data_IF_361322695093
#
_entry.id   IF_361322695093
#
_cell.length_a   1.000
_cell.length_b   1.000
_cell.length_c   1.000
_cell.angle_alpha   90.00
_cell.angle_beta   90.00
_cell.angle_gamma   90.00
#
_symmetry.space_group_name_H-M   'P 1'
#
loop_
_entity.id
_entity.type
_entity.pdbx_description
1 polymer ?
#
# COMPACT_ATOMS: atom_id res chain seq x y z
N UNK A 1 -50.94 -1.35 54.51
CA UNK A 1 -51.36 -0.30 53.27
C UNK A 1 -50.41 -0.24 52.51
N UNK A 2 -50.93 -1.18 51.18
CA UNK A 2 -51.87 -1.10 49.91
C UNK A 2 -50.25 -0.44 49.04
N UNK A 3 -50.39 -1.31 47.40
CA UNK A 3 -51.52 -2.01 47.35
C UNK A 3 -50.94 -3.09 45.67
N UNK A 4 -50.76 -3.60 45.29
CA UNK A 4 -50.35 -4.44 44.44
C UNK A 4 -51.31 -4.48 42.80
N UNK A 5 -50.80 -3.96 42.04
CA UNK A 5 -52.06 -4.01 41.11
C UNK A 5 -52.29 -5.34 40.35
N UNK A 6 -53.47 -5.53 40.31
CA UNK A 6 -54.10 -6.95 39.95
C UNK A 6 -54.46 -7.04 38.40
N UNK A 7 -53.61 -7.31 37.50
CA UNK A 7 -53.78 -7.36 36.46
C UNK A 7 -55.06 -8.11 35.75
N UNK A 8 -55.78 -8.34 35.23
CA UNK A 8 -56.46 -8.92 34.88
C UNK A 8 -56.58 -9.94 34.03
N UNK A 9 -57.34 -11.11 34.29
CA UNK A 9 -56.79 -12.71 33.58
C UNK A 9 -57.23 -12.38 31.96
N UNK A 10 -56.48 -12.02 31.50
CA UNK A 10 -56.49 -12.09 29.56
C UNK A 10 -57.84 -12.88 29.10
N UNK A 11 -58.86 -12.62 29.69
CA UNK A 11 -60.36 -13.21 28.36
C UNK A 11 -59.97 -12.48 27.08
N UNK A 12 -59.35 -13.53 26.27
CA UNK A 12 -59.76 -13.49 24.65
C UNK A 12 -58.42 -14.71 24.09
N UNK A 13 -59.33 -15.78 24.67
CA UNK A 13 -58.96 -16.90 23.70
C UNK A 13 -60.51 -17.02 22.60
N UNK A 14 -60.38 -15.82 21.77
CA UNK A 14 -61.34 -16.16 21.09
C UNK A 14 -60.21 -16.67 19.82
N UNK A 15 -60.61 -17.50 19.44
CA UNK A 15 -60.68 -18.93 18.37
C UNK A 15 -60.78 -18.19 17.25
N UNK A 16 -59.50 -17.26 16.68
CA UNK A 16 -59.25 -16.99 15.35
C UNK A 16 -59.14 -18.33 14.33
N UNK A 17 -60.20 -18.49 13.38
CA UNK A 17 -60.45 -19.34 12.34
C UNK A 17 -58.81 -19.26 11.26
N UNK A 18 -58.18 -20.47 11.78
CA UNK A 18 -57.20 -20.05 10.80
C UNK A 18 -57.44 -19.40 9.35
N UNK A 19 -56.64 -18.36 9.42
CA UNK A 19 -56.49 -17.76 8.00
C UNK A 19 -55.79 -19.02 6.96
N UNK A 20 -56.49 -19.57 6.17
CA UNK A 20 -56.30 -20.36 5.05
C UNK A 20 -54.96 -19.86 4.01
N UNK A 21 -54.78 -18.38 4.21
CA UNK A 21 -54.42 -17.47 3.07
C UNK A 21 -52.55 -17.41 3.64
N UNK A 22 -52.43 -18.08 5.31
CA UNK A 22 -51.05 -17.71 5.51
C UNK A 22 -50.45 -18.86 5.04
N UNK A 23 -50.49 -19.76 4.79
CA UNK A 23 -49.47 -20.86 4.26
C UNK A 23 -49.20 -20.83 3.01
N UNK A 24 -49.94 -20.35 2.01
CA UNK A 24 -49.15 -20.14 0.58
C UNK A 24 -47.83 -19.26 0.44
N UNK A 25 -48.16 -18.12 1.27
CA UNK A 25 -47.40 -16.79 1.36
C UNK A 25 -45.99 -17.50 1.96
N UNK A 26 -45.88 -18.24 2.63
CA UNK A 26 -44.95 -18.80 3.81
C UNK A 26 -44.34 -19.77 2.77
N UNK A 27 -44.53 -20.28 1.60
CA UNK A 27 -43.97 -21.34 0.77
C UNK A 27 -43.11 -20.90 -0.49
N UNK A 28 -43.73 -19.32 -1.10
CA UNK A 28 -43.84 -18.63 -2.25
C UNK A 28 -42.49 -17.68 -1.61
N UNK A 29 -41.87 -17.34 -0.38
CA UNK A 29 -41.28 -16.28 0.43
C UNK A 29 -39.78 -17.30 0.05
N UNK A 30 -40.29 -18.35 0.48
CA UNK A 30 -38.64 -20.02 0.60
C UNK A 30 -38.44 -19.85 -0.62
N UNK A 31 -39.33 -19.90 -1.98
CA UNK A 31 -38.66 -20.69 -2.98
C UNK A 31 -37.79 -19.19 -3.70
N UNK A 32 -38.82 -18.17 -3.45
CA UNK A 32 -37.83 -16.75 -4.00
C UNK A 32 -36.67 -16.35 -3.09
N UNK A 33 -36.63 -16.70 -1.75
CA UNK A 33 -35.45 -16.41 -1.27
C UNK A 33 -34.64 -17.57 -1.14
N UNK A 34 -34.32 -18.57 -1.83
CA UNK A 34 -33.70 -19.50 -1.75
C UNK A 34 -32.91 -19.24 -3.61
N UNK A 35 -34.01 -18.71 -4.33
CA UNK A 35 -33.90 -18.31 -5.30
C UNK A 35 -32.62 -17.58 -6.31
N UNK A 36 -33.28 -16.44 -5.24
CA UNK A 36 -32.45 -15.00 -4.72
C UNK A 36 -31.11 -15.31 -3.98
N UNK A 37 -30.99 -16.10 -2.96
CA UNK A 37 -29.46 -16.77 -2.26
C UNK A 37 -28.96 -17.56 -3.23
N UNK A 38 -29.34 -18.13 -4.16
CA UNK A 38 -28.69 -19.26 -5.03
C UNK A 38 -27.91 -18.35 -6.22
N UNK A 39 -28.34 -17.66 -6.70
CA UNK A 39 -28.39 -16.14 -7.66
C UNK A 39 -26.81 -15.62 -6.85
N UNK A 40 -26.97 -14.84 -5.82
CA UNK A 40 -25.62 -14.33 -4.77
C UNK A 40 -24.85 -15.00 -4.54
N UNK A 41 -24.80 -16.57 -4.35
CA UNK A 41 -23.69 -17.64 -4.04
C UNK A 41 -23.40 -17.63 -5.38
N UNK A 42 -23.93 -18.08 -6.52
CA UNK A 42 -23.24 -17.92 -7.77
C UNK A 42 -22.50 -17.05 -8.46
N UNK A 43 -23.11 -15.67 -8.13
CA UNK A 43 -22.38 -14.52 -8.75
C UNK A 43 -21.25 -14.32 -7.55
N UNK A 44 -21.09 -14.89 -6.46
CA UNK A 44 -19.96 -14.94 -5.39
C UNK A 44 -18.63 -15.43 -5.80
N UNK A 45 -19.52 -17.20 -6.00
CA UNK A 45 -18.25 -17.52 -6.64
C UNK A 45 -17.58 -17.62 -7.93
N UNK A 46 -18.64 -16.94 -9.10
CA UNK A 46 -18.10 -16.18 -9.99
C UNK A 46 -16.69 -15.28 -9.74
N UNK A 47 -17.24 -14.12 -9.18
CA UNK A 47 -16.21 -13.26 -8.46
C UNK A 47 -15.06 -13.64 -7.69
N UNK A 48 -14.67 -15.10 -7.31
CA UNK A 48 -14.07 -14.98 -6.31
C UNK A 48 -12.75 -16.21 -7.38
N UNK A 49 -13.91 -16.61 -8.38
CA UNK A 49 -12.88 -17.41 -9.76
C UNK A 49 -11.98 -16.60 -10.25
N UNK A 50 -12.90 -15.24 -10.65
CA UNK A 50 -12.16 -14.13 -11.63
C UNK A 50 -11.38 -13.68 -11.01
N UNK A 51 -11.35 -13.31 -9.37
CA UNK A 51 -10.14 -12.97 -8.60
C UNK A 51 -8.64 -13.65 -8.70
N UNK A 52 -9.44 -15.06 -8.55
CA UNK A 52 -8.03 -16.19 -8.51
C UNK A 52 -7.47 -16.33 -9.46
N UNK A 53 -8.46 -16.16 -10.97
CA UNK A 53 -7.36 -15.91 -12.06
C UNK A 53 -6.54 -14.84 -12.53
N UNK A 54 -7.42 -13.88 -11.81
CA UNK A 54 -6.27 -12.36 -12.15
C UNK A 54 -5.23 -12.37 -11.23
N UNK A 55 -5.29 -12.89 -10.35
CA UNK A 55 -4.23 -12.65 -9.63
C UNK A 55 -3.47 -13.56 -9.55
N UNK A 56 -3.57 -15.02 -10.32
CA UNK A 56 -2.88 -16.16 -11.13
C UNK A 56 -2.07 -15.27 -12.37
N UNK A 57 -2.90 -14.63 -13.22
CA UNK A 57 -2.55 -13.11 -13.90
C UNK A 57 -1.14 -12.80 -13.59
N UNK A 58 -1.81 -12.20 -12.70
CA UNK A 58 -0.98 -10.46 -12.18
C UNK A 58 0.94 -11.52 -11.88
N UNK A 59 0.79 -12.42 -11.13
CA UNK A 59 1.58 -12.92 -10.62
C UNK A 59 2.33 -14.20 -11.38
N UNK A 60 1.14 -15.48 -11.49
CA UNK A 60 2.45 -16.40 -12.19
C UNK A 60 2.98 -16.45 -13.90
N UNK A 61 1.86 -15.66 -14.21
CA UNK A 61 1.92 -15.20 -15.69
C UNK A 61 3.15 -14.44 -16.01
N UNK A 62 3.41 -13.54 -14.77
CA UNK A 62 4.59 -12.46 -14.65
C UNK A 62 5.60 -12.91 -14.53
N UNK A 63 5.79 -14.49 -14.01
CA UNK A 63 7.05 -15.24 -13.88
C UNK A 63 7.58 -15.01 -12.54
N UNK A 64 6.25 -14.84 -11.43
CA UNK A 64 6.77 -15.13 -10.08
C UNK A 64 6.63 -16.86 -9.84
N UNK A 65 7.74 -16.87 -9.43
CA UNK A 65 7.97 -18.29 -9.01
C UNK A 65 8.92 -18.72 -8.15
N UNK A 66 8.73 -20.04 -7.16
CA UNK A 66 10.03 -20.37 -6.84
C UNK A 66 11.59 -20.47 -7.41
N UNK A 67 12.77 -19.65 -7.00
CA UNK A 67 13.90 -19.26 -7.57
C UNK A 67 13.75 -18.54 -9.16
N UNK A 68 13.05 -17.71 -9.61
CA UNK A 68 12.84 -16.95 -10.37
C UNK A 68 14.01 -15.59 -10.56
N UNK A 69 14.19 -15.70 -8.84
CA UNK A 69 15.77 -14.53 -9.03
C UNK A 69 17.17 -15.00 -8.74
N UNK A 70 16.92 -16.37 -8.97
CA UNK A 70 18.49 -17.61 -8.62
C UNK A 70 19.33 -16.75 -9.90
N UNK A 71 20.29 -15.96 -9.18
CA UNK A 71 21.51 -15.40 -10.07
C UNK A 71 21.07 -13.82 -10.61
N UNK A 72 19.61 -13.72 -9.59
CA UNK A 72 19.40 -12.19 -10.16
C UNK A 72 20.61 -11.08 -9.08
N UNK A 73 21.22 -10.11 -9.62
CA UNK A 73 21.85 -9.55 -8.99
C UNK A 73 21.56 -8.15 -9.34
N UNK A 74 20.85 -7.22 -8.41
CA UNK A 74 20.51 -5.87 -8.54
C UNK A 74 21.91 -4.84 -8.88
N UNK A 75 22.07 -4.97 -9.72
CA UNK A 75 23.07 -3.63 -10.29
C UNK A 75 23.41 -2.04 -9.97
N UNK A 76 22.13 -2.15 -9.39
CA UNK A 76 22.19 -0.24 -8.84
C UNK A 76 22.82 0.60 -8.10
N UNK A 77 23.05 1.36 -7.64
CA UNK A 77 23.73 2.25 -6.63
C UNK A 77 23.53 1.65 -5.12
N UNK A 78 23.42 0.13 -4.52
CA UNK A 78 23.27 -0.72 -3.76
C UNK A 78 25.06 -0.38 -3.01
N UNK A 79 25.15 0.03 -1.94
CA UNK A 79 26.66 0.21 -1.44
C UNK A 79 27.66 -1.69 -1.38
N UNK A 80 28.53 -1.39 -1.78
CA UNK A 80 29.30 -2.60 -2.02
C UNK A 80 29.25 -3.88 -1.12
N UNK A 81 28.90 -3.45 -0.05
CA UNK A 81 29.07 -4.03 1.46
C UNK A 81 27.42 -4.44 1.85
N UNK A 82 26.24 -4.06 1.27
CA UNK A 82 25.07 -4.75 1.35
C UNK A 82 24.96 -5.82 0.61
N UNK A 83 24.47 -6.95 0.64
CA UNK A 83 24.11 -8.32 -0.26
C UNK A 83 23.05 -7.84 -0.97
N UNK A 84 23.28 -7.80 -2.72
CA UNK A 84 22.63 -7.23 -3.79
C UNK A 84 21.38 -8.31 -3.66
N UNK A 85 21.43 -9.20 -3.27
CA UNK A 85 20.17 -10.05 -3.41
C UNK A 85 19.06 -9.77 -1.99
N UNK A 86 19.08 -9.25 -1.37
CA UNK A 86 18.80 -8.45 0.03
C UNK A 86 17.77 -7.21 -0.53
N UNK A 87 18.63 -6.36 -1.53
CA UNK A 87 18.08 -4.97 -2.10
C UNK A 87 17.70 -5.38 -3.47
N UNK A 88 16.40 -5.26 -3.80
CA UNK A 88 15.92 -5.30 -5.10
C UNK A 88 15.62 -3.95 -5.71
N UNK A 89 16.04 -3.09 -5.13
CA UNK A 89 15.40 -1.62 -5.56
C UNK A 89 16.67 -0.55 -5.30
N UNK A 90 17.13 0.26 -5.96
CA UNK A 90 17.89 1.66 -5.15
C UNK A 90 17.23 1.72 -4.43
N UNK A 91 18.46 2.55 -3.31
CA UNK A 91 18.19 3.58 -1.96
C UNK A 91 16.82 4.82 -2.21
N UNK A 92 17.39 4.97 -3.08
CA UNK A 92 16.64 6.60 -3.01
C UNK A 92 16.06 6.65 -4.49
N UNK A 93 14.22 6.69 -4.71
CA UNK A 93 14.10 6.12 -6.02
C UNK A 93 13.05 7.46 -5.50
N UNK A 94 12.46 7.45 -7.25
CA UNK A 94 11.25 8.19 -7.61
C UNK A 94 10.36 7.58 -8.12
N UNK A 95 9.37 7.67 -8.17
CA UNK A 95 7.93 6.80 -8.28
C UNK A 95 7.29 8.05 -9.45
N UNK A 96 6.77 7.26 -10.78
CA UNK A 96 6.21 8.79 -11.70
C UNK A 96 5.12 7.86 -11.58
N UNK A 97 3.87 8.58 -11.77
CA UNK A 97 2.70 8.27 -11.70
C UNK A 97 2.68 7.74 -13.92
N UNK A 98 2.25 6.87 -14.17
CA UNK A 98 2.06 6.99 -15.68
C UNK A 98 0.32 6.84 -15.90
N UNK A 99 -0.08 7.60 -17.03
CA UNK A 99 -1.21 7.36 -17.61
C UNK A 99 -1.94 5.80 -17.26
N UNK A 100 -2.96 5.24 -16.89
CA UNK A 100 -3.55 4.17 -16.67
C UNK A 100 -4.17 3.54 -17.93
N UNK A 101 -3.65 2.19 -17.84
CA UNK A 101 -4.01 1.41 -19.03
C UNK A 101 -5.70 0.73 -18.30
N UNK A 102 -6.62 0.64 -19.73
CA UNK A 102 -7.53 -0.58 -18.84
C UNK A 102 -7.08 -1.25 -18.10
N UNK A 103 -7.97 -1.40 -16.86
CA UNK A 103 -7.70 -2.57 -15.79
C UNK A 103 -6.47 -2.39 -14.87
N UNK A 104 -5.58 -1.41 -15.51
CA UNK A 104 -3.68 -1.66 -14.70
C UNK A 104 -3.44 -0.04 -15.16
N UNK A 105 -2.63 0.16 -13.64
CA UNK A 105 -2.08 1.47 -13.22
C UNK A 105 -0.90 1.15 -13.15
N UNK A 106 0.20 1.58 -13.73
CA UNK A 106 1.50 1.93 -13.50
C UNK A 106 2.24 2.82 -13.27
N UNK A 107 2.99 2.65 -12.04
CA UNK A 107 4.25 3.66 -11.44
C UNK A 107 5.26 3.29 -11.74
N UNK A 108 6.39 3.96 -12.52
CA UNK A 108 7.60 3.51 -12.86
C UNK A 108 8.52 3.98 -11.85
N UNK A 109 9.57 3.10 -11.64
CA UNK A 109 10.86 3.61 -10.71
C UNK A 109 11.91 4.07 -10.99
N UNK A 110 12.10 5.79 -10.85
CA UNK A 110 13.83 6.00 -11.11
C UNK A 110 14.11 5.73 -10.50
N UNK A 111 15.82 5.78 -10.15
CA UNK A 111 16.82 5.73 -9.56
C UNK A 111 16.37 7.58 -9.17
N UNK A 112 17.20 8.13 -7.77
CA UNK A 112 17.28 9.15 -7.58
C UNK A 112 18.02 9.40 -6.47
N UNK A 113 18.96 10.86 -6.70
CA UNK A 113 20.20 11.28 -5.69
C UNK A 113 19.67 12.25 -4.27
N UNK A 114 20.35 12.29 -3.70
CA UNK A 114 20.28 13.12 -2.57
C UNK A 114 19.19 14.57 -2.79
N UNK A 115 19.36 14.89 -3.99
CA UNK A 115 19.12 16.32 -4.37
C UNK A 115 17.82 16.20 -4.70
N UNK A 116 17.07 14.76 -4.62
CA UNK A 116 15.64 14.25 -5.29
C UNK A 116 15.95 14.83 -6.96
N UNK A 117 16.59 14.96 -7.36
CA UNK A 117 17.01 14.78 -8.91
C UNK A 117 16.99 13.21 -9.80
N UNK A 118 16.42 12.99 -10.74
CA UNK A 118 16.60 11.44 -11.40
C UNK A 118 17.69 11.39 -11.37
N UNK A 119 18.43 10.82 -11.34
CA UNK A 119 19.95 9.79 -11.50
C UNK A 119 20.10 9.41 -12.40
N UNK A 120 19.22 8.70 -12.84
CA UNK A 120 19.57 7.29 -14.08
C UNK A 120 18.08 6.95 -14.66
N UNK A 121 18.28 5.93 -15.42
CA UNK A 121 16.83 5.62 -16.56
C UNK A 121 16.24 5.28 -15.52
N UNK A 122 14.76 4.39 -15.94
CA UNK A 122 14.19 3.60 -15.04
C UNK A 122 14.88 2.51 -14.84
N UNK A 123 14.30 2.27 -13.93
CA UNK A 123 15.00 0.97 -13.01
C UNK A 123 13.99 -0.57 -13.07
N UNK A 124 12.57 -0.16 -12.93
CA UNK A 124 11.16 -1.10 -13.14
C UNK A 124 10.04 -0.68 -13.13
N UNK A 125 8.75 -0.61 -12.84
CA UNK A 125 7.89 -0.39 -13.12
C UNK A 125 7.01 -1.34 -11.77
N UNK A 126 6.12 -0.62 -11.22
CA UNK A 126 4.84 -1.06 -10.18
C UNK A 126 3.55 -1.07 -11.03
N UNK A 127 3.13 -2.47 -11.32
CA UNK A 127 1.79 -2.54 -11.67
C UNK A 127 0.51 -2.91 -11.07
N UNK A 128 -0.63 -1.94 -10.96
CA UNK A 128 -1.29 -2.03 -10.34
C UNK A 128 -2.34 -3.12 -11.42
N UNK A 129 -2.72 -4.16 -10.62
CA UNK A 129 -3.75 -5.03 -11.56
C UNK A 129 -5.12 -5.00 -10.92
N UNK A 130 -6.27 -4.62 -11.80
CA UNK A 130 -7.44 -4.76 -11.06
C UNK A 130 -7.85 -6.35 -10.65
N UNK A 131 -8.79 -6.72 -9.70
CA UNK A 131 -9.35 -7.83 -9.57
C UNK A 131 -10.59 -7.30 -8.78
N UNK A 132 -12.01 -8.16 -8.63
CA UNK A 132 -13.23 -7.60 -8.44
C UNK A 132 -13.45 -7.48 -7.14
N UNK A 133 -12.52 -8.24 -6.56
CA UNK A 133 -12.53 -8.20 -4.74
C UNK A 133 -11.50 -7.47 -4.18
N UNK A 134 -10.04 -7.34 -4.78
CA UNK A 134 -8.77 -6.41 -4.70
C UNK A 134 -8.13 -6.55 -5.57
N UNK A 135 -7.34 -5.06 -5.55
CA UNK A 135 -5.89 -5.17 -6.64
C UNK A 135 -4.53 -6.27 -5.84
N UNK A 136 -4.04 -6.51 -6.78
CA UNK A 136 -2.54 -7.22 -6.40
C UNK A 136 -1.76 -6.04 -7.39
N UNK A 137 -0.68 -6.12 -6.84
CA UNK A 137 0.37 -5.08 -7.17
C UNK A 137 1.87 -5.79 -7.27
N UNK A 138 2.28 -5.86 -8.80
CA UNK A 138 3.59 -6.81 -8.92
C UNK A 138 4.78 -5.59 -9.30
N UNK A 139 5.45 -5.65 -9.19
CA UNK A 139 7.01 -5.15 -9.41
C UNK A 139 7.88 -5.61 -10.38
N UNK A 140 8.34 -5.42 -11.62
CA UNK A 140 8.68 -5.50 -13.13
C UNK A 140 10.12 -4.93 -13.13
N UNK A 141 11.07 -5.39 -12.74
CA UNK A 141 12.42 -4.81 -13.15
C UNK A 141 12.80 -4.42 -14.78
N UNK A 142 14.10 -3.92 -15.28
CA UNK A 142 13.91 -3.65 -16.44
C UNK A 142 14.01 -4.74 -17.24
N UNK A 143 14.77 -5.90 -16.88
CA UNK A 143 14.45 -6.99 -17.61
C UNK A 143 13.42 -7.76 -17.70
N UNK A 144 12.25 -7.35 -17.11
CA UNK A 144 10.89 -7.71 -17.97
C UNK A 144 10.68 -9.02 -16.21
N UNK A 145 11.14 -9.29 -15.42
CA UNK A 145 11.36 -10.29 -14.58
C UNK A 145 10.61 -9.58 -13.31
N UNK A 146 9.60 -9.99 -12.65
CA UNK A 146 8.66 -10.09 -11.91
C UNK A 146 9.47 -9.82 -10.37
N UNK A 147 10.25 -9.02 -9.55
CA UNK A 147 10.64 -9.42 -8.15
C UNK A 147 10.20 -9.50 -7.13
N UNK A 148 9.18 -8.42 -6.98
CA UNK A 148 8.38 -8.33 -5.73
C UNK A 148 6.54 -8.32 -6.10
N UNK A 149 5.96 -8.93 -5.02
CA UNK A 149 4.55 -8.86 -5.25
C UNK A 149 3.77 -8.39 -4.31
N UNK A 150 2.85 -7.80 -4.06
CA UNK A 150 2.09 -7.02 -2.89
C UNK A 150 0.44 -7.88 -3.39
N UNK A 151 0.16 -7.65 -1.80
CA UNK A 151 -1.32 -8.20 -2.34
C UNK A 151 -2.24 -7.58 -1.23
N UNK A 152 -3.43 -7.53 -0.99
CA UNK A 152 -4.46 -7.25 0.74
C UNK A 152 -4.67 -8.67 1.42
N UNK A 153 -4.55 -8.69 2.80
CA UNK A 153 -4.56 -9.86 3.38
C UNK A 153 -6.51 -9.71 3.58
N UNK A 154 -7.05 -10.43 2.89
CA UNK A 154 -8.76 -10.10 3.09
C UNK A 154 -9.28 -10.35 4.70
N UNK A 155 -8.52 -11.07 5.61
CA UNK A 155 -8.89 -11.78 6.77
C UNK A 155 -8.67 -10.54 8.07
N UNK A 156 -7.86 -9.54 7.76
CA UNK A 156 -7.49 -8.73 8.41
C UNK A 156 -8.17 -7.40 8.46
N UNK A 157 -8.81 -6.68 9.64
CA UNK A 157 -9.77 -4.90 9.41
C UNK A 157 -8.74 -4.09 8.74
N UNK A 158 -8.98 -3.26 7.96
CA UNK A 158 -8.40 -2.06 7.88
C UNK A 158 -7.38 -1.97 6.24
N UNK A 159 -6.40 -1.12 6.19
CA UNK A 159 -5.49 -1.35 5.45
C UNK A 159 -4.57 -2.72 5.48
N UNK A 160 -4.40 -3.68 4.88
CA UNK A 160 -3.56 -4.94 5.48
C UNK A 160 -2.72 -5.47 4.39
N UNK A 161 -1.24 -5.36 4.08
CA UNK A 161 -1.00 -5.39 2.69
C UNK A 161 0.28 -6.64 3.09
N UNK A 162 0.48 -8.05 2.13
CA UNK A 162 1.68 -8.73 2.75
C UNK A 162 2.29 -8.26 1.47
N UNK A 163 4.04 -7.67 1.80
CA UNK A 163 4.65 -7.95 0.80
C UNK A 163 5.99 -8.96 0.48
N UNK A 164 5.81 -9.49 -0.55
CA UNK A 164 6.92 -10.74 -0.83
C UNK A 164 7.45 -10.52 -1.95
N UNK A 165 8.97 -11.43 -1.89
CA UNK A 165 9.72 -11.64 -3.10
C UNK A 165 9.17 -12.76 -4.17
N UNK A 166 8.90 -12.68 -5.17
CA UNK A 166 8.40 -14.06 -6.08
C UNK A 166 9.71 -14.67 -6.43
N UNK A 167 10.65 -14.78 -5.30
CA UNK A 167 11.53 -16.25 -5.26
C UNK A 167 10.84 -17.27 -3.85
N UNK A 168 10.55 -16.58 -2.88
CA UNK A 168 10.02 -16.72 -2.10
C UNK A 168 11.13 -16.94 -0.98
N UNK A 169 12.17 -16.48 -0.76
CA UNK A 169 12.84 -16.16 -0.15
C UNK A 169 12.79 -14.69 1.03
N UNK A 170 13.29 -14.89 2.29
CA UNK A 170 12.74 -13.55 3.40
C UNK A 170 11.50 -14.06 3.58
N UNK A 171 11.05 -13.57 4.95
CA UNK A 171 9.78 -13.66 5.42
C UNK A 171 9.10 -12.86 4.78
N UNK A 172 7.89 -12.96 4.93
CA UNK A 172 6.58 -11.91 4.26
C UNK A 172 6.24 -10.84 5.29
N UNK A 173 6.95 -9.72 4.31
CA UNK A 173 6.40 -8.40 5.07
C UNK A 173 5.29 -8.05 5.31
N UNK A 174 4.44 -7.88 6.24
CA UNK A 174 3.36 -7.52 6.49
C UNK A 174 2.95 -5.97 6.71
N UNK A 175 2.68 -5.49 5.97
CA UNK A 175 2.71 -4.00 6.11
C UNK A 175 0.47 -3.39 6.20
N UNK A 176 0.48 -3.19 7.79
CA UNK A 176 -0.86 -3.68 8.51
C UNK A 176 -1.28 -2.43 9.17
N UNK A 177 -2.23 -1.37 9.15
CA UNK A 177 -2.79 -0.88 9.57
C UNK A 177 -3.23 -2.13 11.25
N UNK A 178 -3.78 -2.84 11.53
CA UNK A 178 -3.99 -3.68 12.43
C UNK A 178 -4.75 -2.65 14.09
N UNK A 179 -4.31 -2.97 15.06
CA UNK A 179 -5.01 -2.39 16.00
C UNK A 179 -5.42 -0.75 15.74
N UNK A 180 -4.43 -0.27 15.24
CA UNK A 180 -4.48 1.48 14.51
C UNK A 180 -5.47 1.85 14.00
N UNK A 181 -6.74 0.91 13.34
CA UNK A 181 -7.61 1.14 12.09
C UNK A 181 -8.52 1.76 13.02
N UNK A 182 -8.99 1.56 14.14
CA UNK A 182 -9.94 2.15 14.73
C UNK A 182 -9.54 4.11 15.20
N UNK A 183 -8.09 3.82 15.76
CA UNK A 183 -7.47 5.17 15.97
C UNK A 183 -7.35 5.99 15.24
N UNK A 184 -7.03 5.30 13.85
CA UNK A 184 -6.48 6.31 12.85
C UNK A 184 -7.86 6.93 12.04
N UNK A 185 -9.16 6.31 12.36
CA UNK A 185 -10.64 6.38 12.20
C UNK A 185 -10.95 7.39 12.50
N UNK A 186 -10.60 7.41 14.33
CA UNK A 186 -10.98 8.73 15.07
C UNK A 186 -10.42 9.87 14.59
N UNK A 187 -9.12 9.88 14.36
CA UNK A 187 -8.14 10.79 14.36
C UNK A 187 -8.57 11.75 12.76
N UNK A 188 -8.50 11.00 12.11
CA UNK A 188 -9.35 11.56 10.42
C UNK A 188 -10.59 12.00 10.94
N UNK A 189 -12.03 11.58 11.77
CA UNK A 189 -13.14 11.92 11.66
C UNK A 189 -13.31 13.25 12.70
N UNK A 190 -11.78 13.53 13.35
CA UNK A 190 -11.54 14.60 14.66
C UNK A 190 -9.99 15.68 13.90
N UNK A 191 -10.09 15.40 12.65
CA UNK A 191 -8.97 16.24 11.99
C UNK A 191 -7.90 16.67 12.51
N UNK A 192 -6.81 15.95 13.09
CA UNK A 192 -6.08 15.44 13.85
C UNK A 192 -4.50 15.73 12.67
N UNK A 193 -3.38 16.13 12.58
CA UNK A 193 -2.41 16.18 11.86
C UNK A 193 -1.66 15.09 11.21
N UNK A 194 -1.92 14.36 12.52
CA UNK A 194 -1.59 12.41 12.10
C UNK A 194 -2.89 11.63 11.75
N UNK A 195 -2.86 11.78 10.13
CA UNK A 195 -4.11 10.86 9.65
C UNK A 195 -3.51 9.19 9.93
N UNK A 196 -3.12 8.57 9.47
CA UNK A 196 -2.74 7.33 9.85
C UNK A 196 -1.19 6.67 9.99
N UNK A 197 -1.41 5.97 10.99
CA UNK A 197 -0.06 4.95 11.81
C UNK A 197 -0.61 3.58 11.17
N UNK A 198 0.70 3.08 10.04
CA UNK A 198 1.29 1.69 10.10
C UNK A 198 2.16 0.75 10.56
N UNK A 199 1.52 -0.15 10.90
CA UNK A 199 2.98 -0.81 11.53
C UNK A 199 3.33 -1.92 10.59
N UNK A 200 5.10 -2.25 10.51
CA UNK A 200 5.09 -3.36 9.79
C UNK A 200 6.29 -4.40 10.29
N UNK A 201 5.31 -5.54 9.66
CA UNK A 201 5.88 -6.65 10.66
C UNK A 201 7.24 -7.66 9.46
N UNK A 202 7.91 -8.46 9.99
CA UNK A 202 8.71 -9.35 9.20
C UNK A 202 8.48 -10.16 9.96
N UNK A 203 7.86 -11.49 9.07
CA UNK A 203 7.28 -12.78 9.11
C UNK A 203 6.29 -12.24 10.68
N UNK A 204 6.44 -12.27 11.99
CA UNK A 204 5.70 -12.28 13.07
C UNK A 204 6.01 -11.17 14.05
N UNK A 205 7.88 -10.57 13.99
CA UNK A 205 8.07 -9.20 14.26
C UNK A 205 7.92 -8.02 14.26
N UNK A 206 7.86 -7.13 15.06
CA UNK A 206 7.18 -6.01 14.07
C UNK A 206 8.42 -5.29 14.54
N UNK A 207 8.66 -4.87 12.95
CA UNK A 207 10.03 -4.38 12.79
C UNK A 207 10.17 -2.59 12.74
N UNK A 208 9.38 -1.78 12.53
CA UNK A 208 8.66 -0.92 12.43
C UNK A 208 7.57 0.05 12.32
N UNK A 209 7.60 1.47 12.17
CA UNK A 209 5.98 1.93 11.81
C UNK A 209 6.21 2.46 10.39
N UNK A 210 5.15 2.71 9.59
CA UNK A 210 4.92 4.07 8.57
C UNK A 210 4.04 4.70 9.22
N UNK A 211 4.39 6.62 9.17
CA UNK A 211 3.81 7.42 9.74
C UNK A 211 3.14 8.50 8.32
N UNK A 212 2.11 8.54 8.85
CA UNK A 212 1.30 9.65 7.37
C UNK A 212 1.72 10.87 8.18
N UNK A 213 2.12 11.98 7.84
CA UNK A 213 1.60 13.38 8.15
C UNK A 213 0.73 14.14 7.02
N UNK A 214 -0.19 14.50 7.78
CA UNK A 214 -1.01 15.43 7.65
C UNK A 214 -0.50 16.41 7.20
N UNK A 215 -0.39 17.06 6.46
CA UNK A 215 0.64 18.69 5.87
C UNK A 215 0.18 18.99 4.63
N UNK A 216 0.65 20.26 4.04
CA UNK A 216 0.23 20.65 2.66
C UNK A 216 0.75 19.72 1.81
N UNK A 217 1.56 18.82 2.05
CA UNK A 217 2.35 17.62 1.21
C UNK A 217 2.47 16.24 1.89
N UNK A 218 1.19 15.48 1.29
CA UNK A 218 1.35 14.40 1.79
C UNK A 218 2.91 13.49 1.78
N UNK A 219 3.09 12.68 3.14
CA UNK A 219 4.08 12.25 3.08
C UNK A 219 3.89 11.02 4.30
N UNK A 220 4.93 9.91 4.13
CA UNK A 220 5.15 8.77 4.55
C UNK A 220 6.56 9.43 5.63
N UNK A 221 6.51 9.04 6.73
CA UNK A 221 7.76 8.97 7.71
C UNK A 221 7.98 7.16 8.06
N UNK A 222 8.98 6.75 7.58
CA UNK A 222 9.30 5.43 8.09
C UNK A 222 10.55 5.18 9.61
N UNK A 223 10.08 5.19 10.33
CA UNK A 223 10.64 4.63 11.74
C UNK A 223 10.88 2.64 12.10
N UNK A 224 11.86 2.56 12.64
CA UNK A 224 12.23 1.43 13.68
C UNK A 224 10.95 1.64 14.91
N UNK A 225 11.20 0.19 15.48
CA UNK A 225 10.40 -0.38 16.74
C UNK A 225 11.07 0.91 18.31
N UNK A 226 12.38 1.19 17.67
CA UNK A 226 13.06 2.24 18.77
C UNK A 226 12.62 3.56 18.73
N UNK A 227 11.79 3.89 17.50
CA UNK A 227 11.54 5.40 17.32
C UNK A 227 12.37 6.54 16.09
N UNK A 228 13.94 5.15 15.85
CA UNK A 228 14.89 6.27 14.98
C UNK A 228 14.46 5.75 13.53
N UNK A 229 14.77 7.14 12.77
CA UNK A 229 14.71 7.08 11.68
C UNK A 229 14.98 6.32 10.46
N UNK A 230 14.27 5.58 9.59
CA UNK A 230 14.86 4.62 8.52
C UNK A 230 14.56 5.45 7.21
N UNK A 231 13.45 5.94 6.90
CA UNK A 231 12.91 7.18 5.76
C UNK A 231 11.95 7.96 5.87
N UNK A 232 11.99 8.12 4.40
CA UNK A 232 10.98 9.04 4.15
C UNK A 232 9.95 8.53 2.74
N UNK A 233 9.07 9.14 2.23
CA UNK A 233 7.93 8.89 1.44
C UNK A 233 7.45 10.45 1.36
N UNK A 234 7.70 11.72 0.05
CA UNK A 234 7.57 12.45 -0.31
C UNK A 234 6.54 12.74 -1.39
N UNK A 235 5.57 13.26 -1.60
CA UNK A 235 4.69 14.10 -2.88
C UNK A 235 5.67 15.16 -3.45
N UNK A 236 6.29 14.75 -4.44
CA UNK A 236 7.18 16.59 -5.20
C UNK A 236 5.90 17.03 -5.64
N UNK A 237 5.97 18.31 -5.52
CA UNK A 237 5.07 19.14 -6.21
C UNK A 237 4.34 18.45 -7.67
N UNK A 238 2.94 18.52 -7.61
CA UNK A 238 2.05 17.40 -9.25
C UNK A 238 2.76 18.80 -10.16
N UNK A 239 3.09 20.04 -10.32
CA UNK A 239 3.22 21.01 -11.04
C UNK A 239 4.18 21.21 -11.64
N UNK A 240 5.20 20.28 -11.33
CA UNK A 240 6.91 20.74 -11.67
C UNK A 240 6.88 19.69 -12.99
N UNK A 241 6.11 18.81 -13.56
CA UNK A 241 6.13 18.04 -14.50
C UNK A 241 4.96 17.95 -15.13
N UNK A 242 3.60 18.05 -15.00
CA UNK A 242 2.62 17.70 -15.33
C UNK A 242 1.27 17.71 -14.02
N UNK A 243 0.66 16.73 -14.42
CA UNK A 243 -0.72 16.54 -13.85
C UNK A 243 -0.67 14.62 -12.93
N UNK A 244 1.16 14.53 -13.16
CA UNK A 244 0.94 13.21 -12.75
C UNK A 244 1.61 13.12 -11.26
N UNK A 245 1.39 12.40 -10.21
CA UNK A 245 2.01 12.23 -8.74
C UNK A 245 3.32 12.11 -9.04
N UNK A 246 4.31 12.40 -8.39
CA UNK A 246 5.86 12.01 -8.48
C UNK A 246 6.10 12.07 -6.57
N UNK A 247 6.56 10.50 -6.34
CA UNK A 247 6.76 10.19 -4.97
C UNK A 247 8.16 9.97 -5.15
N UNK A 248 8.95 10.99 -3.90
CA UNK A 248 9.99 10.65 -4.11
C UNK A 248 10.43 9.69 -2.61
N UNK A 249 10.97 8.36 -2.82
CA UNK A 249 11.01 8.00 -1.38
C UNK A 249 12.51 7.56 -1.06
N UNK A 250 13.07 8.07 0.24
CA UNK A 250 14.28 8.36 0.53
C UNK A 250 14.18 7.05 1.72
N UNK A 251 15.37 5.99 1.03
CA UNK A 251 15.59 5.06 2.90
C UNK A 251 17.30 5.41 3.58
N UNK A 252 17.30 5.39 4.70
CA UNK A 252 18.56 5.43 5.26
C UNK A 252 19.10 3.62 5.54
N UNK A 253 20.18 4.00 5.01
CA UNK A 253 21.39 2.34 4.72
C UNK A 253 21.08 1.20 5.98
N UNK A 254 20.81 1.63 6.82
CA UNK A 254 20.46 0.96 8.44
C UNK A 254 18.95 0.81 8.28
N UNK A 255 18.24 -0.25 8.05
CA UNK A 255 17.31 -0.96 8.25
C UNK A 255 16.68 -1.63 8.44
N UNK A 256 15.91 -2.37 9.19
CA UNK A 256 15.33 -4.10 9.56
C UNK A 256 14.83 -5.05 8.67
N UNK A 257 14.40 -3.89 7.36
CA UNK A 257 13.80 -4.27 6.39
C UNK A 257 14.02 -3.64 5.20
N UNK A 258 13.87 -4.64 3.72
CA UNK A 258 14.71 -3.91 2.44
C UNK A 258 14.35 -2.76 1.75
N UNK A 259 14.68 -2.16 0.86
CA UNK A 259 14.69 -1.11 0.20
C UNK A 259 13.06 -1.20 -0.25
N UNK A 260 12.50 -2.41 -1.44
CA UNK A 260 11.64 -2.07 -1.64
C UNK A 260 10.16 -2.27 -0.45
N UNK A 261 10.42 -2.18 0.29
CA UNK A 261 9.33 -2.09 1.53
C UNK A 261 8.34 -0.90 1.78
N UNK A 262 9.59 0.28 2.01
CA UNK A 262 9.13 1.43 1.88
C UNK A 262 8.45 1.78 0.30
N UNK A 263 9.03 1.82 -0.53
CA UNK A 263 8.56 2.00 -1.78
C UNK A 263 7.03 1.33 -2.06
N UNK A 264 6.73 -0.03 -1.44
CA UNK A 264 5.65 -0.77 -2.14
C UNK A 264 4.81 0.30 -1.03
N UNK A 265 5.27 0.39 0.34
CA UNK A 265 4.34 1.20 1.52
C UNK A 265 4.21 2.57 0.70
N UNK A 266 4.70 3.00 -0.11
CA UNK A 266 4.85 4.65 -0.45
C UNK A 266 3.72 4.45 -1.75
N UNK A 267 3.83 3.41 -2.36
CA UNK A 267 2.90 3.04 -3.56
C UNK A 267 1.43 3.18 -3.13
N UNK A 268 1.31 1.93 -2.19
CA UNK A 268 -0.08 2.19 -1.73
C UNK A 268 -0.64 3.65 -1.33
N UNK A 269 0.03 4.65 -0.71
CA UNK A 269 -0.07 5.72 -0.81
C UNK A 269 -0.30 6.62 -1.57
N UNK A 270 0.15 6.34 -2.49
CA UNK A 270 0.51 7.36 -4.00
C UNK A 270 -1.37 6.91 -4.34
N UNK A 271 -1.27 5.56 -4.60
CA UNK A 271 -2.82 5.76 -5.08
C UNK A 271 -4.02 5.62 -4.37
N UNK A 272 -3.97 5.62 -2.85
CA UNK A 272 -5.05 6.43 -2.24
C UNK A 272 -5.13 7.67 -2.49
N UNK A 273 -4.00 8.74 -2.19
CA UNK A 273 -3.75 10.17 -2.71
C UNK A 273 -4.24 10.67 -4.46
N UNK A 274 -4.07 9.41 -5.28
CA UNK A 274 -4.92 9.65 -6.46
C UNK A 274 -6.40 9.45 -6.54
N UNK A 275 -6.81 8.53 -6.13
CA UNK A 275 -8.13 8.62 -5.68
C UNK A 275 -8.93 9.87 -4.84
N UNK A 276 -8.79 10.15 -3.84
CA UNK A 276 -8.79 11.41 -3.50
C UNK A 276 -8.53 12.83 -4.13
N UNK A 277 -7.66 12.89 -4.83
CA UNK A 277 -7.78 13.71 -5.79
C UNK A 277 -8.97 13.43 -7.27
N UNK A 278 -9.23 12.20 -7.79
CA UNK A 278 -9.83 11.90 -8.19
C UNK A 278 -11.43 12.27 -8.09
N UNK A 279 -11.57 11.68 -6.74
CA UNK A 279 -13.02 12.33 -6.44
C UNK A 279 -13.62 13.74 -5.72
N UNK A 280 -12.20 14.41 -5.28
CA UNK A 280 -12.39 15.69 -5.11
C UNK A 280 -12.56 16.32 -6.29
N UNK A 281 -12.34 16.32 -7.82
CA UNK A 281 -12.47 16.85 -8.78
C UNK A 281 -13.47 16.33 -9.07
N UNK A 282 -14.30 15.21 -9.52
CA UNK A 282 -15.12 14.90 -9.53
C UNK A 282 -16.38 15.69 -8.93
N UNK A 283 -16.15 16.03 -7.28
CA UNK A 283 -17.11 16.99 -6.76
C UNK A 283 -16.92 18.41 -7.40
N UNK A 284 -16.22 18.95 -7.34
CA UNK A 284 -15.85 20.21 -8.51
C UNK A 284 -16.69 20.20 -8.88
N UNK A 285 -16.53 18.94 -10.00
CA UNK A 285 -17.13 19.20 -11.54
C UNK A 285 -18.64 18.99 -11.26
N UNK A 286 -19.10 18.11 -10.09
CA UNK A 286 -20.66 18.18 -10.15
C UNK A 286 -21.12 19.13 -9.39
N UNK A 287 -20.22 20.40 -8.59
CA UNK A 287 -20.62 21.60 -7.86
C UNK A 287 -20.97 22.57 -8.93
N UNK A 288 -20.09 22.68 -10.28
CA UNK A 288 -20.01 23.35 -10.92
C UNK A 288 -20.64 23.16 -12.40
N UNK A 289 -21.80 22.51 -12.91
CA UNK A 289 -22.21 22.14 -13.99
C UNK A 289 -22.45 22.85 -15.26
N UNK A 290 -22.26 24.05 -14.71
CA UNK A 290 -22.65 25.37 -15.66
C UNK A 290 -21.70 25.76 -16.78
N UNK A 291 -20.65 25.28 -16.81
CA UNK A 291 -19.98 25.78 -18.27
C UNK A 291 -20.13 25.08 -19.44
N UNK A 292 -20.10 24.00 -19.54
CA UNK A 292 -20.52 22.92 -20.60
C UNK A 292 -21.55 23.14 -21.01
N UNK A 293 -22.86 23.25 -20.96
CA UNK A 293 -23.68 23.39 -21.22
C UNK A 293 -24.46 25.02 -22.50
N UNK A 294 -23.93 25.45 -21.74
CA UNK A 294 -23.59 27.39 -22.40
C UNK A 294 -22.76 27.44 -23.71
N UNK A 295 -21.58 26.52 -23.31
CA UNK A 295 -19.98 26.50 -24.91
C UNK A 295 -21.01 26.22 -25.73
N UNK A 296 -21.38 27.23 -26.64
CA UNK A 296 -21.94 26.14 -28.29
C UNK A 296 -21.00 26.08 -28.99
N UNK A 297 -20.68 24.43 -29.41
CA UNK A 297 -19.36 23.97 -29.85
C UNK A 297 -19.57 24.15 -31.30
N UNK A 298 -19.14 25.35 -31.48
CA UNK A 298 -18.60 26.55 -32.37
C UNK A 298 -17.17 25.49 -32.86
N UNK A 299 -17.24 24.64 -33.46
CA UNK A 299 -16.24 23.83 -33.78
C UNK A 299 -15.67 24.98 -35.45
N UNK A 300 -14.76 25.79 -35.09
CA UNK A 300 -14.39 26.73 -35.73
C UNK A 300 -13.11 26.25 -35.56
N UNK A 301 -12.57 24.64 -36.11
CA UNK A 301 -11.79 24.24 -36.40
C UNK A 301 -11.38 25.31 -38.18
N UNK A 302 -10.05 26.11 -37.95
CA UNK A 302 -9.59 26.97 -39.14
C UNK A 302 -9.30 26.09 -39.70
N UNK A 303 -9.27 25.49 -41.35
CA UNK A 303 -8.72 25.01 -42.13
C UNK A 303 -7.45 25.79 -42.00
N UNK A 304 -6.29 24.84 -41.65
CA UNK A 304 -4.73 25.27 -41.70
C UNK A 304 -4.26 25.30 -43.24
N UNK A 305 -4.18 26.55 -43.53
CA UNK A 305 -3.50 27.09 -44.60
C UNK A 305 -2.20 25.51 -44.49
N UNK A 306 -2.31 25.33 -45.98
CA UNK A 306 -0.88 24.52 -46.26
C UNK A 306 0.49 25.32 -46.46
N UNK A 307 1.19 25.51 -45.72
CA UNK A 307 2.49 26.18 -45.69
C UNK A 307 3.61 25.02 -46.20
N UNK A 308 4.06 24.91 -47.10
CA UNK A 308 4.87 24.65 -47.23
C UNK A 308 6.36 25.39 -47.07
N UNK A 309 7.45 24.70 -46.34
CA UNK A 309 8.78 25.22 -46.31
C UNK A 309 9.16 26.24 -45.56
N UNK A 310 10.38 26.49 -44.66
CA UNK A 310 11.52 26.77 -44.45
C UNK A 310 12.22 26.64 -42.74
N UNK A 311 13.10 26.19 -43.64
CA UNK A 311 14.48 26.24 -42.04
C UNK A 311 14.77 27.78 -41.59
N UNK A 312 14.61 28.04 -40.35
CA UNK A 312 15.61 28.94 -39.76
C UNK A 312 16.21 28.88 -38.73
N UNK A 313 17.26 28.68 -38.19
CA UNK A 313 17.94 28.96 -36.99
C UNK A 313 17.61 29.06 -35.50
N UNK A 314 18.43 28.14 -34.56
CA UNK A 314 18.90 27.94 -33.38
C UNK A 314 18.39 29.77 -32.48
N UNK A 315 17.98 29.61 -31.52
CA UNK A 315 18.14 30.81 -30.25
C UNK A 315 18.54 29.34 -28.91
N UNK A 316 19.72 29.92 -28.57
CA UNK A 316 20.29 29.52 -27.37
C UNK A 316 19.02 30.35 -25.93
N UNK A 317 18.14 30.15 -25.13
CA UNK A 317 18.24 30.50 -23.93
C UNK A 317 18.24 29.36 -22.72
N UNK A 318 18.94 30.39 -22.03
CA UNK A 318 19.28 29.95 -20.70
C UNK A 318 17.86 29.36 -19.78
N UNK A 319 18.75 28.33 -19.43
CA UNK A 319 18.07 27.81 -18.18
C UNK A 319 17.88 28.68 -17.01
N UNK A 320 17.06 28.68 -16.00
CA UNK A 320 16.62 29.39 -15.03
C UNK A 320 17.42 28.40 -13.85
N UNK A 321 18.13 28.74 -12.90
CA UNK A 321 18.48 28.20 -11.60
C UNK A 321 17.50 27.27 -10.99
N UNK A 322 17.18 26.13 -10.82
CA UNK A 322 16.42 24.81 -10.55
C UNK A 322 17.01 24.78 -8.72
N UNK A 323 17.46 25.37 -8.25
CA UNK A 323 18.08 24.97 -6.86
C UNK A 323 17.37 25.21 -5.84
N UNK A 324 16.37 26.20 -5.59
CA UNK A 324 15.74 26.82 -4.81
C UNK A 324 13.85 26.22 -4.12
N UNK A 325 13.33 25.13 -4.43
CA UNK A 325 12.46 24.71 -4.24
C UNK A 325 12.61 23.49 -3.36
N UNK A 326 13.96 22.42 -3.97
CA UNK A 326 13.74 21.09 -3.51
C UNK A 326 14.33 21.17 -1.92
N UNK A 327 14.83 22.25 -1.17
CA UNK A 327 15.25 22.34 -0.19
C UNK A 327 14.36 22.75 1.11
N UNK A 328 13.28 23.67 0.49
CA UNK A 328 11.85 23.88 1.28
C UNK A 328 10.94 22.63 1.69
N UNK A 329 10.93 21.44 0.80
CA UNK A 329 10.78 20.19 0.85
C UNK A 329 11.35 19.39 2.19
N UNK A 330 13.06 19.26 2.16
CA UNK A 330 13.50 18.73 3.03
C UNK A 330 13.85 19.47 4.52
N UNK A 331 13.37 20.88 4.65
CA UNK A 331 13.69 21.62 5.70
C UNK A 331 12.25 21.14 6.77
N UNK A 332 11.31 21.09 6.04
CA UNK A 332 10.23 20.81 6.88
C UNK A 332 9.91 19.63 7.26
N UNK A 333 10.33 18.22 6.70
CA UNK A 333 10.22 16.94 7.00
C UNK A 333 11.08 16.85 8.30
N UNK A 334 12.44 17.15 8.38
CA UNK A 334 13.43 17.41 9.60
C UNK A 334 12.99 17.82 10.89
N UNK A 335 12.34 19.31 10.38
CA UNK A 335 11.88 19.62 12.05
C UNK A 335 10.60 19.88 12.43
N UNK A 336 9.81 18.64 12.02
CA UNK A 336 8.79 18.27 12.29
C UNK A 336 8.29 16.68 13.26
N UNK A 337 9.50 16.40 14.06
CA UNK A 337 10.23 15.68 14.99
C UNK A 337 9.31 16.25 16.45
N UNK A 338 8.08 15.76 17.09
CA UNK A 338 7.95 16.29 18.17
C UNK A 338 8.67 15.81 19.39
N UNK A 339 9.15 16.98 20.22
CA UNK A 339 9.92 16.45 21.50
C UNK A 339 8.77 15.53 22.17
N UNK A 340 9.37 14.38 22.00
CA UNK A 340 8.82 13.46 22.83
C UNK A 340 8.86 14.09 24.44
N UNK A 341 8.39 14.41 25.36
CA UNK A 341 8.64 14.81 26.64
C UNK A 341 8.78 13.52 27.18
N UNK A 342 9.50 13.02 27.52
CA UNK A 342 10.02 11.68 28.89
C UNK A 342 9.49 11.87 30.03
N UNK A 343 8.58 11.03 30.37
CA UNK A 343 8.21 10.92 31.62
C UNK A 343 9.32 10.50 32.47
N UNK A 344 9.69 11.03 33.80
CA UNK A 344 10.41 10.99 34.95
C UNK A 344 10.75 9.65 35.36
N UNK A 345 12.02 8.84 35.29
CA UNK A 345 12.24 7.97 35.85
C UNK A 345 11.32 7.82 37.49
N UNK A 346 10.48 6.78 37.84
CA UNK A 346 9.77 6.63 38.71
C UNK A 346 10.62 5.24 39.25
N UNK A 347 11.64 6.02 40.21
CA UNK A 347 12.64 4.78 41.37
C UNK A 347 11.44 3.84 41.87
N UNK A 348 11.83 2.27 41.36
CA UNK A 348 11.28 0.89 41.99
C UNK A 348 12.99 1.00 42.54
N UNK A 349 12.30 0.20 43.89
CA UNK A 349 12.88 -0.20 44.86
C UNK A 349 13.83 -1.76 44.06
N UNK A 350 14.79 -1.72 45.16
CA UNK A 350 15.58 -3.28 45.01
C UNK A 350 14.52 -4.51 45.84
N UNK A 351 14.61 -5.52 45.61
CA UNK A 351 14.26 -6.61 46.00
C UNK A 351 14.66 -8.19 45.63
N UNK A 352 15.61 -8.56 45.87
CA UNK A 352 16.36 -9.88 45.87
C UNK A 352 15.71 -10.94 45.04
N UNK A 353 15.82 -11.88 43.70
CA UNK A 353 16.04 -13.33 44.16
C UNK A 353 16.94 -14.04 42.96
N UNK A 354 17.77 -14.40 44.17
CA UNK A 354 18.90 -15.71 43.83
C UNK A 354 19.06 -16.44 42.20
N UNK A 355 19.93 -16.40 41.88
CA UNK A 355 20.38 -17.56 40.44
C UNK A 355 19.92 -18.82 41.55
N UNK A 356 20.61 -20.04 40.41
CA UNK A 356 21.55 -21.15 40.67
C UNK A 356 21.95 -21.25 39.50
N UNK A 357 23.21 -21.65 39.49
CA UNK A 357 24.59 -21.89 39.36
C UNK A 357 24.36 -23.49 38.78
N UNK A 358 25.43 -24.36 37.93
CA UNK A 358 25.43 -25.88 36.98
C UNK A 358 24.51 -26.05 36.37
N UNK A 359 24.40 -27.26 35.14
CA UNK A 359 25.82 -27.78 34.98
C UNK A 359 26.15 -27.70 33.57
N UNK A 360 27.26 -27.87 32.88
CA UNK A 360 28.26 -29.31 32.29
C UNK A 360 27.70 -30.27 31.97
N UNK A 361 27.91 -30.93 30.64
CA UNK A 361 28.57 -31.18 29.76
C UNK A 361 28.85 -32.40 29.55
N UNK A 362 28.98 -32.42 28.22
CA UNK A 362 28.62 -33.85 27.46
C UNK A 362 29.20 -33.76 25.62
N UNK A 363 30.20 -33.56 25.29
CA UNK A 363 30.71 -33.50 24.31
C UNK A 363 31.29 -34.87 23.90
N UNK A 364 30.48 -36.05 22.98
CA UNK A 364 31.22 -37.11 22.34
C UNK A 364 31.02 -36.93 21.10
N UNK A 365 31.94 -37.08 20.55
CA UNK A 365 32.54 -37.00 19.03
C UNK A 365 32.63 -38.61 18.96
N UNK A 366 31.89 -39.54 18.07
CA UNK A 366 32.39 -40.49 17.51
C UNK A 366 30.72 -41.16 16.61
N UNK A 367 30.87 -40.77 15.33
CA UNK A 367 31.70 -41.84 14.20
C UNK A 367 30.95 -42.33 12.95
N UNK A 368 30.75 -41.74 11.86
CA UNK A 368 30.06 -42.70 11.06
C UNK A 368 30.81 -42.55 9.17
N UNK A 369 31.78 -42.63 9.03
CA UNK A 369 32.49 -42.82 7.71
C UNK A 369 31.58 -44.06 6.89
N UNK A 370 31.07 -43.98 6.04
CA UNK A 370 30.55 -45.36 4.98
C UNK A 370 30.70 -44.51 3.56
N UNK A 371 31.52 -44.87 2.99
CA UNK A 371 32.44 -45.18 1.81
C UNK A 371 30.89 -45.52 0.98
N UNK A 372 30.33 -45.45 -0.53
CA UNK A 372 29.86 -46.35 -1.16
C UNK A 372 30.43 -45.69 -2.74
N UNK A 373 31.81 -45.81 -2.95
CA UNK A 373 31.74 -45.71 -4.48
C UNK A 373 30.92 -46.83 -4.97
N UNK A 374 30.10 -46.61 -6.41
CA UNK A 374 29.86 -47.74 -7.26
C UNK A 374 29.42 -47.25 -8.70
N UNK A 375 30.70 -46.85 -9.58
CA UNK A 375 30.19 -47.12 -11.12
C UNK A 375 30.34 -45.71 -11.87
#
# INVERSE_FOLDING_TARGET
MSSAPLIPPNESDASAAPVEGQSTMKRVLKVCGLGCGGCFLVVFILAWMLQALMYAWATSLSGCRPGALQGFNYDGDAPKDEDPAYNLMPRVTLLTERSPRKFIMPFYVFPSNQASTIAGGQVGTWWRTWGPIFYTYTYEDMSSKTTIYMRKNLLRLGSSHRIARCDGKEPFVTFTEGSNWFSNRVRTALGYNQAMTFKIYSGDDLVGFAEEATGEVPSLTFRNSKNDFLGTSVLLDPNFHGTKAHWLVKNNRTGPFPYFVPNAASLLYAFHEITLGEAAAAEEDAANPSAAFLAPNVSSQPLAPATLGAEVMQGTAAVPDRASVAAAAQSSAEAAAPAAAQPAPKAAAAADAAAPESAEAEAKKAGEKVELQHV
#
